data_IF_122152255730
#
_entry.id   IF_122152255730
#
_cell.length_a   1.000
_cell.length_b   1.000
_cell.length_c   1.000
_cell.angle_alpha   90.00
_cell.angle_beta   90.00
_cell.angle_gamma   90.00
#
_symmetry.space_group_name_H-M   'P 1'
#
loop_
_entity.id
_entity.type
_entity.pdbx_description
1 polymer ?
#
# COMPACT_ATOMS: atom_id res chain seq x y z
N UNK A 1 -14.88 -15.41 8.37
CA UNK A 1 -15.59 -16.23 7.51
C UNK A 1 -15.16 -15.18 6.36
N UNK A 2 -15.42 -13.55 6.42
CA UNK A 2 -14.62 -12.94 4.89
C UNK A 2 -14.29 -13.27 3.97
N UNK A 3 -12.91 -13.46 4.49
CA UNK A 3 -11.24 -13.88 3.80
C UNK A 3 -11.46 -14.93 3.28
N UNK A 4 -12.28 -16.39 2.80
CA UNK A 4 -12.65 -17.28 2.38
C UNK A 4 -13.16 -17.10 1.04
N UNK A 5 -13.93 -16.07 1.35
CA UNK A 5 -15.16 -15.39 0.27
C UNK A 5 -14.46 -14.39 -0.50
N UNK A 6 -13.51 -14.00 -0.27
CA UNK A 6 -12.90 -13.05 -1.10
C UNK A 6 -12.20 -13.93 -1.78
N UNK A 7 -11.04 -14.38 -1.28
CA UNK A 7 -10.52 -15.53 -2.19
C UNK A 7 -11.26 -16.71 -3.16
N UNK A 8 -12.15 -16.60 -2.65
CA UNK A 8 -12.96 -17.82 -3.92
C UNK A 8 -13.71 -16.51 -4.97
N UNK A 9 -14.19 -15.66 -4.62
CA UNK A 9 -14.04 -14.69 -5.73
C UNK A 9 -13.48 -14.07 -6.62
N UNK A 10 -12.08 -14.04 -6.07
CA UNK A 10 -11.03 -13.59 -6.53
C UNK A 10 -10.56 -14.79 -7.71
N UNK A 11 -10.56 -15.99 -6.89
CA UNK A 11 -10.19 -16.94 -8.18
C UNK A 11 -11.53 -17.16 -8.89
N UNK A 12 -12.45 -17.30 -9.16
CA UNK A 12 -13.95 -17.18 -9.86
C UNK A 12 -13.59 -15.80 -11.30
N UNK A 13 -13.09 -14.90 -10.69
CA UNK A 13 -13.32 -13.52 -11.48
C UNK A 13 -11.69 -13.78 -12.61
N UNK A 14 -10.83 -13.84 -11.92
CA UNK A 14 -9.60 -14.04 -12.26
C UNK A 14 -9.50 -15.20 -13.33
N UNK A 15 -10.21 -16.58 -13.10
CA UNK A 15 -10.31 -17.54 -13.92
C UNK A 15 -11.21 -17.19 -14.97
N UNK A 16 -12.32 -16.86 -14.71
CA UNK A 16 -13.21 -15.93 -16.07
C UNK A 16 -12.55 -15.47 -17.12
N UNK A 17 -11.73 -14.51 -16.61
CA UNK A 17 -10.70 -13.52 -17.44
C UNK A 17 -9.57 -14.38 -18.14
N UNK A 18 -8.74 -15.02 -17.51
CA UNK A 18 -7.71 -15.97 -17.88
C UNK A 18 -8.04 -17.07 -18.97
N UNK A 19 -8.92 -17.76 -18.78
CA UNK A 19 -9.48 -18.76 -19.23
C UNK A 19 -8.93 -20.05 -18.85
N UNK A 20 -8.35 -20.06 -17.52
CA UNK A 20 -7.55 -21.27 -16.54
C UNK A 20 -7.67 -20.85 -15.35
N UNK A 21 -7.58 -21.73 -14.06
CA UNK A 21 -7.66 -21.38 -12.70
C UNK A 21 -6.63 -20.80 -12.61
N UNK A 22 -6.32 -19.40 -12.09
CA UNK A 22 -5.58 -18.59 -11.55
C UNK A 22 -5.95 -18.46 -10.36
N UNK A 23 -4.83 -18.30 -9.56
CA UNK A 23 -5.02 -17.32 -8.36
C UNK A 23 -3.44 -16.50 -7.83
N UNK A 24 -3.61 -15.38 -8.81
CA UNK A 24 -3.10 -14.28 -9.08
C UNK A 24 -1.64 -14.22 -8.03
N UNK A 25 -1.94 -13.96 -6.76
CA UNK A 25 -1.32 -13.76 -5.63
C UNK A 25 -0.10 -14.76 -5.86
N UNK A 26 -0.25 -16.15 -5.79
CA UNK A 26 0.12 -17.44 -5.91
C UNK A 26 1.28 -17.39 -6.81
N UNK A 27 0.45 -17.13 -8.30
CA UNK A 27 1.10 -17.04 -9.21
C UNK A 27 2.40 -16.41 -9.65
N UNK A 28 2.73 -14.86 -8.76
CA UNK A 28 3.69 -13.78 -8.77
C UNK A 28 4.31 -14.98 -8.18
N UNK A 29 4.37 -15.50 -6.73
CA UNK A 29 5.56 -16.01 -5.74
C UNK A 29 6.21 -16.93 -6.79
N UNK A 30 5.33 -17.91 -7.23
CA UNK A 30 5.95 -19.09 -8.57
C UNK A 30 6.75 -18.84 -9.19
N UNK A 31 6.04 -17.89 -10.24
CA UNK A 31 7.31 -16.98 -11.68
C UNK A 31 7.91 -16.44 -10.64
N UNK A 32 8.27 -15.52 -9.94
CA UNK A 32 9.21 -14.81 -9.25
C UNK A 32 10.43 -16.10 -8.08
N UNK A 33 10.04 -16.74 -7.74
CA UNK A 33 10.79 -17.39 -6.98
C UNK A 33 11.03 -19.07 -7.52
N UNK A 34 10.30 -19.50 -7.82
CA UNK A 34 10.37 -20.83 -8.36
C UNK A 34 10.39 -21.03 -9.80
N UNK A 35 10.48 -20.38 -10.61
CA UNK A 35 10.80 -20.39 -12.20
C UNK A 35 12.17 -20.14 -12.55
N UNK A 36 13.30 -20.88 -13.64
CA UNK A 36 14.39 -20.68 -14.01
C UNK A 36 14.47 -19.32 -15.05
N UNK A 37 13.22 -18.84 -15.56
CA UNK A 37 12.89 -18.07 -16.30
C UNK A 37 13.04 -16.73 -15.80
N UNK A 38 12.51 -15.85 -14.67
CA UNK A 38 12.42 -15.14 -14.01
C UNK A 38 13.23 -14.70 -12.85
N UNK A 39 13.98 -13.74 -12.85
CA UNK A 39 13.72 -12.08 -12.58
C UNK A 39 14.59 -11.39 -13.62
N UNK A 40 15.59 -12.10 -14.13
CA UNK A 40 16.93 -10.59 -14.97
C UNK A 40 16.49 -10.24 -15.76
N UNK A 41 15.12 -9.84 -16.07
CA UNK A 41 14.84 -9.09 -17.51
C UNK A 41 15.15 -7.52 -16.93
N UNK A 42 15.31 -6.99 -15.87
CA UNK A 42 15.57 -5.77 -15.44
C UNK A 42 16.82 -5.67 -14.78
N UNK A 43 17.84 -6.52 -14.51
CA UNK A 43 19.18 -6.44 -13.84
C UNK A 43 18.67 -6.63 -12.13
N UNK A 44 20.03 -6.79 -11.94
CA UNK A 44 19.77 -6.66 -10.20
C UNK A 44 20.21 -5.43 -9.58
N UNK A 45 19.59 -5.04 -8.27
CA UNK A 45 19.52 -3.96 -7.31
C UNK A 45 19.74 -4.17 -6.18
N UNK A 46 20.50 -2.91 -5.42
CA UNK A 46 20.85 -3.44 -3.75
C UNK A 46 19.27 -3.56 -3.40
N UNK A 47 19.46 -4.33 -2.01
CA UNK A 47 18.39 -4.02 -0.62
C UNK A 47 17.80 -2.43 -0.69
N UNK A 48 18.92 -1.69 -0.83
CA UNK A 48 18.10 -0.13 -0.17
C UNK A 48 17.49 0.41 -1.48
N UNK A 49 18.01 -0.28 -2.40
CA UNK A 49 16.31 0.00 -3.59
C UNK A 49 14.74 0.11 -2.96
N UNK A 50 14.94 -0.91 -2.45
CA UNK A 50 13.09 -0.97 -1.40
C UNK A 50 13.15 -0.53 -0.18
N UNK A 51 14.42 -0.04 0.48
CA UNK A 51 14.06 1.05 1.30
C UNK A 51 13.79 2.46 0.92
N UNK A 52 14.58 2.56 0.01
CA UNK A 52 14.44 4.21 -0.58
C UNK A 52 12.73 4.16 -1.41
N UNK A 53 12.20 2.97 -2.08
CA UNK A 53 11.41 2.77 -2.57
C UNK A 53 10.19 3.40 -1.61
N UNK A 54 9.92 2.34 -0.44
CA UNK A 54 9.05 2.54 0.42
C UNK A 54 9.27 4.22 1.21
N UNK A 55 10.10 4.57 1.56
CA UNK A 55 10.11 5.75 2.13
C UNK A 55 10.21 7.13 0.48
N UNK A 56 9.94 6.88 -0.12
CA UNK A 56 10.13 7.47 -1.11
C UNK A 56 8.26 7.85 -1.45
N UNK A 57 7.61 6.46 -1.65
CA UNK A 57 5.96 6.13 -1.64
C UNK A 57 5.05 6.37 -0.28
N UNK A 58 6.00 5.89 0.81
CA UNK A 58 5.02 5.84 2.09
C UNK A 58 5.21 7.08 3.24
N UNK A 59 6.45 7.92 2.53
CA UNK A 59 7.01 8.41 3.80
C UNK A 59 6.98 8.25 4.83
N UNK A 60 6.40 9.39 6.05
CA UNK A 60 7.06 9.41 7.11
C UNK A 60 5.71 8.27 8.02
N UNK A 61 4.67 7.22 7.31
CA UNK A 61 4.13 5.83 7.60
C UNK A 61 4.24 5.10 7.64
N UNK A 62 5.70 4.53 6.77
CA UNK A 62 6.55 3.84 6.62
C UNK A 62 7.12 3.28 8.12
N UNK A 63 7.32 4.68 8.71
CA UNK A 63 8.30 4.59 10.40
C UNK A 63 6.67 3.92 11.14
N UNK A 64 5.40 4.20 10.94
CA UNK A 64 5.06 3.90 11.72
C UNK A 64 4.56 2.67 11.94
N UNK A 65 4.36 1.94 10.68
CA UNK A 65 4.10 0.59 10.36
C UNK A 65 4.57 -0.28 11.70
N UNK A 66 5.64 -0.53 11.86
CA UNK A 66 6.26 -1.37 12.86
C UNK A 66 5.80 -1.24 14.28
N UNK A 67 5.70 0.34 14.65
CA UNK A 67 4.75 0.27 16.11
C UNK A 67 3.52 -0.26 16.50
N UNK A 68 2.53 -0.47 15.57
CA UNK A 68 1.57 -0.87 15.70
C UNK A 68 1.15 -2.19 16.42
N UNK A 69 2.17 -3.39 16.56
CA UNK A 69 2.27 -4.45 17.36
C UNK A 69 2.51 -4.24 18.76
N UNK A 70 3.60 -3.24 18.94
CA UNK A 70 4.04 -3.26 20.09
C UNK A 70 3.10 -2.01 21.01
N UNK A 71 2.61 -0.74 20.47
CA UNK A 71 1.38 -0.37 21.11
C UNK A 71 -0.18 -0.93 20.58
N UNK A 72 -0.03 -1.98 20.19
CA UNK A 72 -0.86 -3.08 20.33
C UNK A 72 -0.97 -3.64 21.39
N UNK A 73 -0.19 -4.39 21.35
CA UNK A 73 0.79 -5.46 22.95
C UNK A 73 0.61 -4.66 24.03
N UNK A 74 0.93 -3.12 24.21
CA UNK A 74 1.04 -2.68 25.02
C UNK A 74 -0.66 -2.22 25.88
N UNK A 75 -1.64 -1.77 24.66
CA UNK A 75 -2.85 -2.12 25.06
C UNK A 75 -3.57 -3.14 25.29
N UNK A 76 -3.25 -4.26 24.85
CA UNK A 76 -3.57 -5.55 25.24
C UNK A 76 -3.30 -5.59 26.95
N UNK A 77 -1.70 -5.68 26.87
CA UNK A 77 -1.47 -5.95 28.33
C UNK A 77 -2.04 -4.72 29.64
N UNK A 78 -2.37 -3.63 29.15
CA UNK A 78 -3.22 -2.62 29.82
C UNK A 78 -4.52 -3.21 30.19
N UNK A 79 -5.17 -3.52 29.26
CA UNK A 79 -6.78 -3.90 29.37
C UNK A 79 -6.68 -5.26 30.26
N UNK A 80 -5.96 -6.50 30.13
CA UNK A 80 -5.41 -7.37 31.16
C UNK A 80 -5.18 -6.66 32.81
N UNK A 81 -4.54 -6.03 32.55
CA UNK A 81 -3.70 -5.31 34.17
C UNK A 81 -5.18 -4.74 34.78
N UNK A 82 -5.75 -4.20 34.32
CA UNK A 82 -7.24 -3.54 35.01
C UNK A 82 -8.46 -4.60 35.51
N UNK A 83 -7.90 -4.78 36.50
CA UNK A 83 -8.72 -5.39 37.94
C UNK A 83 -10.17 -5.87 37.46
N UNK A 84 -10.97 -5.01 36.92
CA UNK A 84 -12.46 -5.06 36.55
C UNK A 84 -13.03 -5.97 35.81
N UNK A 85 -11.90 -6.64 34.39
CA UNK A 85 -11.70 -7.45 33.99
C UNK A 85 -11.23 -8.74 34.28
N UNK A 86 -9.82 -8.73 35.04
CA UNK A 86 -9.14 -9.97 35.51
C UNK A 86 -10.02 -10.66 36.20
N UNK A 87 -11.35 -10.43 36.94
CA UNK A 87 -12.52 -10.88 38.02
C UNK A 87 -13.27 -11.48 37.30
N UNK A 88 -13.28 -11.60 35.74
CA UNK A 88 -14.70 -11.95 35.00
C UNK A 88 -14.39 -12.88 34.14
N UNK A 89 -12.65 -12.84 34.05
CA UNK A 89 -12.58 -13.96 32.94
C UNK A 89 -11.31 -15.20 33.64
N UNK A 90 -11.86 -16.52 33.06
CA UNK A 90 -10.47 -17.43 33.90
C UNK A 90 -9.79 -17.12 32.66
N UNK A 91 -8.06 -17.91 32.88
CA UNK A 91 -7.26 -18.39 32.10
C UNK A 91 -7.46 -19.10 31.04
N UNK A 92 -8.90 -19.27 30.73
CA UNK A 92 -9.28 -20.02 29.41
C UNK A 92 -8.64 -19.49 27.84
N UNK A 93 -7.81 -19.97 27.32
CA UNK A 93 -7.44 -19.53 25.75
C UNK A 93 -8.76 -18.65 24.80
N UNK A 94 -9.51 -18.03 25.69
CA UNK A 94 -10.57 -17.58 24.99
C UNK A 94 -10.55 -16.71 23.86
N UNK A 95 -11.21 -17.41 22.63
CA UNK A 95 -11.07 -16.63 21.21
C UNK A 95 -11.72 -15.22 21.39
N UNK A 96 -12.48 -14.72 22.02
CA UNK A 96 -12.98 -13.46 22.42
C UNK A 96 -11.73 -12.18 23.14
N UNK A 97 -11.08 -13.15 23.54
CA UNK A 97 -10.09 -12.41 24.33
C UNK A 97 -9.02 -11.54 23.42
N UNK A 98 -8.40 -12.45 22.33
CA UNK A 98 -7.77 -12.20 21.41
C UNK A 98 -8.25 -11.86 20.15
N UNK A 99 -9.37 -12.01 19.95
CA UNK A 99 -9.71 -11.13 18.55
C UNK A 99 -9.51 -9.94 18.25
N UNK A 100 -9.46 -8.80 19.66
CA UNK A 100 -9.14 -7.50 19.51
C UNK A 100 -7.07 -7.45 18.88
N UNK A 101 -6.60 -8.22 19.34
CA UNK A 101 -5.06 -8.45 19.06
C UNK A 101 -4.94 -8.86 17.79
N UNK A 102 -4.88 -10.16 17.81
CA UNK A 102 -4.52 -11.09 16.53
C UNK A 102 -4.91 -10.76 14.91
N UNK A 103 -5.98 -9.55 15.14
CA UNK A 103 -6.08 -9.15 13.12
C UNK A 103 -5.08 -8.29 13.66
N UNK A 104 -4.48 -7.33 14.17
CA UNK A 104 -3.08 -6.63 13.90
C UNK A 104 -1.75 -7.63 13.69
N UNK A 105 -1.92 -8.34 14.80
CA UNK A 105 -0.31 -9.16 14.43
C UNK A 105 -0.55 -10.20 13.32
N UNK A 106 -1.83 -10.46 12.47
CA UNK A 106 -1.58 -11.36 11.38
C UNK A 106 -1.33 -10.37 10.24
N UNK A 107 -1.66 -9.11 10.14
CA UNK A 107 -1.98 -7.64 9.07
C UNK A 107 -0.44 -8.00 8.95
N UNK A 108 0.10 -7.63 10.01
CA UNK A 108 1.96 -7.35 10.78
C UNK A 108 2.38 -8.67 9.88
N UNK A 109 2.38 -9.63 10.39
CA UNK A 109 2.83 -10.77 10.10
C UNK A 109 2.58 -10.98 8.55
N UNK A 110 1.58 -10.70 8.12
CA UNK A 110 1.45 -11.05 6.60
C UNK A 110 2.59 -10.09 5.63
N UNK A 111 2.60 -8.57 5.60
CA UNK A 111 3.66 -7.48 5.57
C UNK A 111 5.17 -8.10 5.95
N UNK A 112 5.22 -8.25 6.95
CA UNK A 112 6.77 -9.21 7.64
C UNK A 112 7.25 -10.26 6.34
N UNK A 113 6.01 -10.97 5.98
CA UNK A 113 6.54 -12.34 5.23
C UNK A 113 6.26 -12.09 3.95
N UNK A 114 5.72 -11.21 3.02
CA UNK A 114 6.12 -10.21 2.08
C UNK A 114 6.89 -9.76 1.71
N UNK A 115 7.65 -8.87 2.62
CA UNK A 115 8.77 -8.12 2.66
C UNK A 115 9.95 -9.41 2.97
N UNK A 116 9.72 -10.43 3.39
CA UNK A 116 10.71 -11.35 3.65
C UNK A 116 10.76 -12.39 2.23
N UNK A 117 10.24 -12.69 1.66
CA UNK A 117 9.95 -12.99 0.60
C UNK A 117 10.93 -12.36 -0.61
N UNK A 118 10.85 -11.46 -0.81
CA UNK A 118 10.97 -10.14 -1.74
C UNK A 118 12.20 -9.47 -1.35
N UNK A 119 12.28 -9.64 -0.10
CA UNK A 119 13.92 -9.02 -0.27
C UNK A 119 14.67 -9.89 -0.24
N UNK A 120 14.52 -11.51 0.01
CA UNK A 120 15.38 -12.24 -0.45
C UNK A 120 15.36 -12.53 -1.91
N UNK A 121 14.86 -11.86 -2.63
CA UNK A 121 15.34 -12.40 -4.25
C UNK A 121 15.86 -11.35 -4.25
N UNK A 122 17.20 -11.64 -5.48
CA UNK A 122 18.23 -10.99 -6.02
C UNK A 122 17.38 -9.69 -6.72
N UNK A 123 16.32 -9.90 -7.69
CA UNK A 123 16.03 -8.91 -8.19
C UNK A 123 14.64 -7.80 -7.60
N UNK A 124 14.67 -6.81 -7.63
CA UNK A 124 14.26 -5.90 -7.25
C UNK A 124 13.57 -4.78 -8.01
N UNK A 125 12.18 -4.98 -7.94
CA UNK A 125 11.51 -3.76 -8.39
C UNK A 125 10.26 -3.03 -7.92
N UNK A 126 9.64 -1.96 -8.02
CA UNK A 126 8.65 -1.29 -7.00
C UNK A 126 7.62 -1.79 -7.22
N UNK A 127 7.37 -2.68 -8.25
CA UNK A 127 5.65 -3.58 -8.46
C UNK A 127 5.67 -4.53 -7.72
N UNK A 128 6.85 -4.76 -7.19
CA UNK A 128 6.52 -6.39 -5.99
C UNK A 128 5.58 -5.97 -4.55
N UNK A 129 6.04 -4.44 -4.22
CA UNK A 129 5.82 -3.69 -3.08
C UNK A 129 4.57 -3.57 -3.49
N UNK A 130 3.58 -3.22 -3.91
CA UNK A 130 2.17 -2.97 -4.25
C UNK A 130 0.91 -3.45 -3.22
N UNK A 131 1.14 -5.13 -3.14
CA UNK A 131 0.46 -5.75 -2.27
C UNK A 131 0.46 -5.06 -1.03
N UNK A 132 1.28 -4.88 -0.50
CA UNK A 132 2.03 -4.22 1.50
C UNK A 132 1.37 -3.07 1.28
N UNK A 133 1.48 -2.30 0.30
CA UNK A 133 0.78 -1.00 0.22
C UNK A 133 -0.25 -0.81 1.14
N UNK A 134 -1.76 -1.11 1.35
CA UNK A 134 -2.62 -1.15 2.18
C UNK A 134 -2.52 -1.73 3.38
N UNK A 135 -1.37 -2.81 3.46
CA UNK A 135 -1.55 -3.23 5.07
C UNK A 135 -0.71 -2.19 5.85
N UNK A 136 0.42 -1.28 5.08
CA UNK A 136 1.21 -0.21 5.98
C UNK A 136 0.41 0.86 6.21
N UNK A 137 -0.40 0.90 5.02
CA UNK A 137 -1.41 1.81 5.58
C UNK A 137 -2.13 1.71 6.75
N UNK A 138 -2.94 0.71 6.81
CA UNK A 138 -3.72 -0.25 7.79
C UNK A 138 -3.05 -0.13 9.39
N UNK A 139 -1.91 -0.42 9.47
CA UNK A 139 -0.76 -0.29 10.46
C UNK A 139 -0.20 1.00 10.87
N UNK A 140 0.23 1.86 10.14
CA UNK A 140 0.19 3.04 10.39
C UNK A 140 -0.90 3.78 11.25
N UNK A 141 -1.99 3.53 10.68
CA UNK A 141 -3.30 4.39 10.72
C UNK A 141 -3.38 3.50 12.46
N UNK A 142 -3.57 2.50 12.58
CA UNK A 142 -3.94 1.88 14.10
C UNK A 142 -2.52 2.29 14.97
N UNK A 143 -0.96 2.55 14.36
CA UNK A 143 -0.12 3.38 15.53
C UNK A 143 -0.86 4.83 15.80
N UNK A 144 -1.40 5.54 14.98
CA UNK A 144 -1.69 7.24 14.88
C UNK A 144 -3.10 6.94 16.09
N UNK A 145 -3.78 5.78 15.83
CA UNK A 145 -4.88 5.86 16.74
C UNK A 145 -4.54 6.14 18.02
N UNK A 146 -3.65 4.74 18.24
CA UNK A 146 -2.90 4.61 19.62
C UNK A 146 -2.22 5.14 20.50
N UNK A 147 -1.31 6.37 20.02
CA UNK A 147 -0.44 6.87 20.10
C UNK A 147 -1.19 7.72 21.53
N UNK A 148 -2.37 8.96 21.31
CA UNK A 148 -2.71 9.40 22.29
C UNK A 148 -3.57 8.11 23.55
N UNK A 149 -3.79 7.45 23.22
CA UNK A 149 -4.46 6.51 24.19
C UNK A 149 -2.90 5.75 25.16
N UNK A 150 -1.99 5.39 24.31
CA UNK A 150 -0.67 4.87 25.17
C UNK A 150 -0.01 6.39 26.03
N UNK A 151 -0.21 7.50 25.31
CA UNK A 151 0.34 8.62 26.08
C UNK A 151 -0.04 9.15 26.72
N UNK A 152 -1.60 9.21 26.63
CA UNK A 152 -2.24 9.59 28.15
C UNK A 152 -2.08 8.56 29.41
N UNK A 153 -2.02 7.27 29.15
CA UNK A 153 -1.76 5.94 30.13
C UNK A 153 -0.84 6.42 30.61
N UNK A 154 0.43 6.67 30.06
CA UNK A 154 1.78 6.66 30.70
C UNK A 154 2.20 8.28 31.42
N UNK A 155 1.74 9.12 30.78
CA UNK A 155 1.82 10.98 31.14
C UNK A 155 0.56 11.61 32.33
N UNK A 156 -0.51 10.57 32.22
CA UNK A 156 -1.57 11.19 33.02
C UNK A 156 -2.60 11.55 31.72
N UNK A 157 -3.87 11.66 32.19
CA UNK A 157 -5.03 12.48 31.85
C UNK A 157 -5.06 13.95 30.74
N UNK A 158 -4.18 14.47 31.93
CA UNK A 158 -4.03 16.05 31.55
C UNK A 158 -3.16 16.27 29.96
N UNK A 159 -2.58 15.15 29.96
CA UNK A 159 -1.49 15.62 28.48
C UNK A 159 -2.40 15.17 26.71
N UNK A 160 -3.78 14.63 27.17
CA UNK A 160 -4.58 14.23 26.26
C UNK A 160 -4.62 15.18 24.63
N UNK A 161 -5.55 16.23 25.35
CA UNK A 161 -4.60 17.79 24.12
C UNK A 161 -3.51 17.33 23.18
N UNK A 162 -2.77 17.44 24.17
CA UNK A 162 -0.89 17.53 23.33
C UNK A 162 -0.70 16.30 22.56
N UNK A 163 -0.83 15.20 22.99
CA UNK A 163 -1.12 14.34 22.25
C UNK A 163 -2.18 13.83 20.40
N UNK A 164 -2.71 14.74 21.09
CA UNK A 164 -4.09 14.77 19.76
C UNK A 164 -3.22 15.64 18.88
N UNK A 165 -2.76 17.29 19.54
CA UNK A 165 -2.10 17.82 18.64
C UNK A 165 -0.72 17.18 18.03
N UNK A 166 -0.17 16.28 18.45
CA UNK A 166 1.01 15.89 18.09
C UNK A 166 0.64 15.18 16.50
N UNK A 167 -0.44 13.90 16.93
CA UNK A 167 -0.84 13.21 15.25
C UNK A 167 -1.62 14.15 14.95
N UNK A 168 -2.33 14.95 15.29
CA UNK A 168 -2.52 16.33 13.86
C UNK A 168 -1.28 17.48 13.19
N UNK A 169 -0.45 17.59 14.09
CA UNK A 169 0.77 17.93 14.11
C UNK A 169 1.46 17.18 12.53
N UNK A 170 1.74 15.85 12.96
CA UNK A 170 2.42 14.50 12.43
C UNK A 170 1.45 14.38 10.54
N UNK A 171 0.27 14.54 10.83
CA UNK A 171 -0.63 14.51 9.70
C UNK A 171 -0.59 15.58 8.77
N UNK A 172 -0.37 16.38 9.75
CA UNK A 172 -0.28 18.17 8.53
C UNK A 172 0.85 18.13 7.72
N UNK A 173 2.19 17.44 8.58
CA UNK A 173 3.69 17.05 7.91
C UNK A 173 3.45 15.79 6.62
N UNK A 174 2.88 14.90 7.12
CA UNK A 174 2.42 13.50 6.01
C UNK A 174 1.88 13.89 4.93
N UNK A 175 0.75 15.24 4.78
CA UNK A 175 -0.05 15.66 3.85
C UNK A 175 0.75 16.53 2.93
N UNK A 176 1.73 17.40 3.25
CA UNK A 176 2.24 18.01 3.02
C UNK A 176 3.95 17.69 2.58
N UNK A 177 4.07 16.63 2.61
CA UNK A 177 5.24 15.75 2.01
C UNK A 177 4.62 14.88 0.45
N UNK A 178 3.45 14.27 0.90
CA UNK A 178 2.68 13.50 0.05
C UNK A 178 2.35 14.41 -1.25
N UNK A 179 1.60 15.61 -1.00
CA UNK A 179 1.47 16.81 -2.36
C UNK A 179 2.20 17.27 -2.68
N UNK A 180 3.60 17.42 -2.16
CA UNK A 180 4.94 17.74 -2.64
C UNK A 180 5.48 17.01 -3.32
N UNK A 181 5.37 15.24 -3.16
CA UNK A 181 5.85 14.72 -4.11
C UNK A 181 4.76 14.59 -4.86
N UNK A 182 3.59 14.36 -5.05
CA UNK A 182 2.64 14.34 -6.22
C UNK A 182 2.88 15.44 -6.87
N UNK A 183 2.66 16.85 -6.43
CA UNK A 183 3.80 17.79 -7.22
C UNK A 183 4.61 17.69 -7.95
N UNK A 184 5.76 17.10 -7.77
CA UNK A 184 6.98 17.18 -7.93
C UNK A 184 7.10 15.83 -9.58
N UNK A 185 6.27 14.78 -9.09
CA UNK A 185 5.91 13.47 -10.19
C UNK A 185 4.91 14.43 -11.48
N UNK A 186 3.64 15.20 -10.78
CA UNK A 186 3.06 15.62 -11.97
C UNK A 186 4.09 17.01 -12.99
N UNK A 187 5.03 17.39 -12.43
CA UNK A 187 6.00 17.95 -13.38
C UNK A 187 7.12 17.42 -13.70
N UNK A 188 7.72 16.59 -13.63
CA UNK A 188 8.81 16.04 -13.82
C UNK A 188 8.00 15.01 -15.31
N UNK A 189 6.85 14.58 -15.11
CA UNK A 189 6.31 13.19 -15.80
C UNK A 189 5.17 13.78 -16.23
N UNK A 190 4.65 14.91 -16.33
CA UNK A 190 3.39 15.21 -17.48
C UNK A 190 3.27 15.20 -18.81
N UNK A 191 4.69 14.61 -19.20
CA UNK A 191 5.29 14.95 -20.64
C UNK A 191 4.16 14.38 -21.63
N UNK A 192 3.46 13.05 -21.55
CA UNK A 192 3.14 12.25 -22.37
C UNK A 192 1.56 13.25 -22.50
N UNK A 193 1.14 13.52 -20.84
CA UNK A 193 -0.70 14.25 -20.89
C UNK A 193 -0.09 15.64 -21.78
N UNK A 194 0.73 16.16 -22.07
CA UNK A 194 1.01 17.21 -22.18
C UNK A 194 1.19 16.70 -23.95
N UNK A 195 1.52 15.75 -24.53
CA UNK A 195 1.23 15.83 -25.57
C UNK A 195 0.40 15.12 -25.97
N UNK A 196 -0.64 13.93 -25.45
CA UNK A 196 -2.53 13.59 -25.91
C UNK A 196 -2.64 14.81 -25.75
N UNK A 197 -3.05 15.33 -25.14
CA UNK A 197 -3.99 17.38 -24.93
C UNK A 197 -3.65 17.69 -26.25
N UNK A 198 -2.16 18.63 -26.28
CA UNK A 198 -1.56 18.96 -27.87
C UNK A 198 -1.97 18.32 -29.25
N UNK A 199 -1.96 16.98 -28.99
CA UNK A 199 -2.63 16.23 -30.46
C UNK A 199 -3.83 16.45 -30.39
N UNK A 200 -4.89 16.13 -29.85
CA UNK A 200 -6.00 15.85 -29.53
C UNK A 200 -6.56 17.24 -29.92
N UNK A 201 -5.96 18.84 -29.34
CA UNK A 201 -6.24 19.74 -30.21
C UNK A 201 -5.92 19.87 -31.93
N UNK A 202 -5.26 19.53 -32.32
CA UNK A 202 -4.35 19.18 -33.36
C UNK A 202 -5.44 18.67 -34.42
N UNK A 203 -6.22 17.36 -33.92
CA UNK A 203 -6.86 16.50 -34.20
C UNK A 203 -8.74 17.11 -34.71
N UNK A 204 -8.60 18.29 -33.27
CA UNK A 204 -9.77 18.60 -33.00
C UNK A 204 -10.45 20.47 -34.07
N UNK A 205 -9.08 20.85 -34.35
CA UNK A 205 -9.42 22.00 -35.21
C UNK A 205 -9.48 21.96 -36.94
N UNK A 206 -11.02 22.25 -37.10
CA UNK A 206 -11.43 22.23 -37.80
C UNK A 206 -10.50 22.73 -39.34
N UNK A 207 -9.49 23.38 -39.39
CA UNK A 207 -8.90 23.54 -40.21
C UNK A 207 -7.70 22.74 -40.82
N UNK A 208 -7.33 21.88 -39.74
CA UNK A 208 -6.24 20.72 -40.28
C UNK A 208 -7.19 19.79 -40.58
N UNK A 209 -8.38 18.84 -40.50
CA UNK A 209 -8.99 17.97 -40.85
C UNK A 209 -9.78 18.23 -42.17
N UNK A 210 -10.06 19.70 -42.76
CA UNK A 210 -9.97 19.79 -43.84
C UNK A 210 -8.81 19.72 -44.95
N UNK A 211 -7.33 20.62 -43.99
CA UNK A 211 -6.07 20.25 -44.91
C UNK A 211 -5.70 18.62 -45.19
N UNK A 212 -5.85 17.75 -44.18
CA UNK A 212 -5.65 16.05 -44.26
C UNK A 212 -6.59 15.37 -45.15
N UNK A 213 -8.36 16.30 -45.24
CA UNK A 213 -9.02 15.25 -46.33
C UNK A 213 -8.89 15.72 -47.78
N UNK A 214 -8.51 16.83 -48.01
CA UNK A 214 -7.85 17.84 -49.37
C UNK A 214 -6.63 16.50 -49.83
N UNK A 215 -5.59 16.63 -48.80
CA UNK A 215 -4.06 16.10 -49.30
C UNK A 215 -4.73 14.27 -49.45
N UNK A 216 -5.59 13.78 -48.41
CA UNK A 216 -6.12 12.04 -48.20
C UNK A 216 -6.84 12.53 -49.94
N UNK A 217 -7.10 13.45 -50.73
CA UNK A 217 -7.82 13.21 -51.70
C UNK A 217 -7.02 13.38 -52.85
N UNK A 218 -5.97 14.66 -52.85
CA UNK A 218 -4.92 14.41 -53.74
C UNK A 218 -4.37 13.64 -54.20
N UNK A 219 -3.58 12.47 -52.89
CA UNK A 219 -2.67 11.20 -53.28
C UNK A 219 -3.58 10.03 -53.99
N UNK A 220 -5.16 10.37 -53.77
CA UNK A 220 -6.19 9.32 -54.63
C UNK A 220 -6.35 9.72 -55.91
N UNK A 221 -6.36 10.82 -56.42
CA UNK A 221 -5.86 11.01 -57.80
C UNK A 221 -4.88 11.02 -58.58
N UNK A 222 -3.99 10.71 -57.74
CA UNK A 222 -2.45 10.57 -58.54
C UNK A 222 -1.81 8.58 -58.39
N UNK A 223 -2.87 7.82 -57.97
CA UNK A 223 -3.21 6.69 -57.86
C UNK A 223 -3.83 5.92 -59.32
#
# INVERSE_FOLDING_TARGET
>A
MCGGSTVIALVFIDSHYYGKTVLAPLNIVLYNVFSSHGPNLYGVEDWIFYVKNLFLNWNLAVVLAPFAVPLAAFGYVRVRSSKQLSHRMPFDFSYAYWQRFLPVLFVFMSMCLWLVIFFSQPHKEERFLFPIYPLIALLAAVTLDAIPRVGTSLLGGGTRKVWHFCVGAYLVVFVVLSLSRSAALHRNFSAPIEVFKGLNEHLTVPANLDKQRYQAREVRWMS
#
